data_IF_900666620878
#
_entry.id   IF_900666620878
#
_cell.length_a   1.000
_cell.length_b   1.000
_cell.length_c   1.000
_cell.angle_alpha   90.00
_cell.angle_beta   90.00
_cell.angle_gamma   90.00
#
_symmetry.space_group_name_H-M   'P 1'
#
loop_
_entity.id
_entity.type
_entity.pdbx_description
1 polymer ?
#
# COMPACT_ATOMS: atom_id res chain seq x y z
N UNK A 1 13.72 -7.40 -8.30
CA UNK A 1 13.66 -6.98 -6.57
C UNK A 1 11.85 -6.52 -7.16
N UNK A 2 10.97 -6.76 -6.04
CA UNK A 2 9.82 -6.16 -6.33
C UNK A 2 9.42 -4.92 -5.35
N UNK A 3 8.94 -4.13 -5.57
CA UNK A 3 8.21 -2.94 -4.97
C UNK A 3 6.90 -3.09 -4.88
N UNK A 4 6.15 -2.74 -3.40
CA UNK A 4 4.81 -3.05 -2.89
C UNK A 4 3.97 -1.82 -3.22
N UNK A 5 2.99 -1.87 -3.97
CA UNK A 5 2.26 -0.97 -4.78
C UNK A 5 1.14 -0.83 -3.39
N UNK A 6 0.80 0.32 -2.97
CA UNK A 6 -0.27 0.82 -1.89
C UNK A 6 -1.98 0.90 -2.07
N UNK A 7 -1.73 -0.24 -3.88
CA UNK A 7 -3.26 -0.61 -4.03
C UNK A 7 -3.85 -1.85 -3.57
N UNK A 8 -4.87 -2.11 -2.53
CA UNK A 8 -5.58 -2.88 -2.09
C UNK A 8 -6.78 -3.16 -2.59
N UNK A 9 -7.62 -4.70 -2.57
CA UNK A 9 -8.91 -5.36 -2.92
C UNK A 9 -8.91 -6.56 -2.00
N UNK A 10 -9.98 -5.94 -0.62
CA UNK A 10 -10.90 -6.24 -0.04
C UNK A 10 -12.53 -7.03 -0.02
N UNK A 11 -12.40 -8.15 0.41
CA UNK A 11 -13.61 -8.19 0.55
C UNK A 11 -14.78 -7.50 1.78
N UNK A 12 -15.97 -7.11 1.57
CA UNK A 12 -15.84 -6.44 2.43
C UNK A 12 -16.18 -7.08 3.83
N UNK A 13 -16.37 -8.44 4.11
CA UNK A 13 -16.67 -8.65 5.58
C UNK A 13 -15.11 -9.21 5.71
N UNK A 14 -14.49 -8.77 5.18
CA UNK A 14 -12.74 -8.99 5.69
C UNK A 14 -12.40 -7.57 6.21
N UNK A 15 -12.89 -6.65 5.42
CA UNK A 15 -11.96 -5.31 5.29
C UNK A 15 -12.99 -5.02 7.04
N UNK A 16 -13.76 -5.33 7.28
CA UNK A 16 -14.72 -5.05 8.27
C UNK A 16 -13.92 -5.62 9.66
N UNK A 17 -13.16 -6.97 9.30
CA UNK A 17 -13.25 -7.64 10.64
C UNK A 17 -11.21 -7.42 11.11
N UNK A 18 -10.17 -6.85 9.71
CA UNK A 18 -9.19 -6.64 9.85
C UNK A 18 -8.71 -5.38 10.93
N UNK A 19 -10.09 -4.08 10.28
CA UNK A 19 -10.11 -3.12 10.82
C UNK A 19 -10.27 -2.99 12.56
N UNK A 20 -10.73 -4.05 13.42
CA UNK A 20 -11.25 -4.87 14.31
C UNK A 20 -9.62 -4.90 14.88
N UNK A 21 -8.87 -5.03 14.46
CA UNK A 21 -7.65 -5.97 14.88
C UNK A 21 -6.56 -4.68 15.77
N UNK A 22 -6.24 -5.26 17.13
CA UNK A 22 -5.09 -4.31 17.71
C UNK A 22 -3.74 -4.72 17.02
N UNK A 23 -3.23 -3.12 16.91
CA UNK A 23 -1.79 -3.16 16.10
C UNK A 23 -1.14 -4.33 16.67
N UNK A 24 -0.34 -4.80 15.61
CA UNK A 24 0.48 -5.93 15.81
C UNK A 24 2.03 -5.20 15.99
N UNK A 25 2.70 -6.60 16.68
CA UNK A 25 4.34 -5.90 16.98
C UNK A 25 5.22 -5.39 15.29
N UNK A 26 4.76 -6.56 14.53
CA UNK A 26 5.41 -6.08 13.14
C UNK A 26 5.15 -4.96 12.55
N UNK A 27 3.64 -4.65 12.48
CA UNK A 27 3.27 -3.33 12.01
C UNK A 27 4.06 -2.80 12.72
N UNK A 28 3.98 -2.14 14.09
CA UNK A 28 5.11 -0.88 14.90
C UNK A 28 6.12 -1.25 14.70
N UNK A 29 6.82 -2.19 14.49
CA UNK A 29 8.23 -2.13 14.34
C UNK A 29 8.29 -1.64 13.03
N UNK A 30 7.54 -1.84 12.16
CA UNK A 30 8.19 -1.45 10.55
C UNK A 30 7.04 -0.22 9.92
N UNK A 31 6.19 -0.24 10.62
CA UNK A 31 4.96 1.31 10.18
C UNK A 31 4.43 0.64 9.16
N UNK A 32 4.09 -0.57 8.81
CA UNK A 32 3.01 -1.38 8.06
C UNK A 32 2.15 -2.16 8.28
N UNK A 33 0.55 -1.12 7.52
CA UNK A 33 -0.54 -2.04 8.56
C UNK A 33 -1.00 -3.20 7.95
N UNK A 34 -0.50 -3.28 6.63
CA UNK A 34 -0.65 -5.10 6.14
C UNK A 34 0.14 -6.11 7.15
N UNK A 35 1.06 -5.45 8.12
CA UNK A 35 1.80 -6.96 8.91
C UNK A 35 0.66 -7.33 10.10
N UNK A 36 0.17 -6.55 10.23
CA UNK A 36 -1.49 -6.66 11.39
C UNK A 36 -2.12 -7.38 11.05
N UNK A 37 -2.77 -8.09 9.84
CA UNK A 37 -3.44 -9.15 8.87
C UNK A 37 -2.35 -10.39 8.84
N UNK A 38 -1.18 -10.11 8.80
CA UNK A 38 -0.34 -10.86 8.14
C UNK A 38 -0.22 -11.93 9.49
N UNK A 39 0.26 -10.99 10.74
CA UNK A 39 0.21 -12.11 11.99
C UNK A 39 -0.54 -12.29 12.58
N UNK A 40 -2.22 -11.70 12.50
CA UNK A 40 -3.35 -12.70 12.13
C UNK A 40 -3.64 -13.25 11.67
N UNK A 41 -3.09 -14.47 10.70
CA UNK A 41 -3.66 -15.34 10.12
C UNK A 41 -4.12 -14.98 8.74
N UNK A 42 -4.51 -13.60 8.26
CA UNK A 42 -5.03 -13.53 6.95
C UNK A 42 -4.01 -13.70 5.99
N UNK A 43 -4.06 -13.78 4.59
CA UNK A 43 -3.71 -13.81 3.40
C UNK A 43 -3.52 -12.80 2.69
N UNK A 44 -2.52 -12.39 2.10
CA UNK A 44 -2.48 -11.35 0.97
C UNK A 44 -1.67 -11.62 0.30
N UNK A 45 -3.13 -11.81 -1.44
CA UNK A 45 -2.50 -12.59 -2.53
C UNK A 45 -1.94 -10.99 -3.28
N UNK A 46 -0.64 -11.31 -3.91
CA UNK A 46 -0.41 -9.77 -4.52
C UNK A 46 -0.05 -10.25 -6.12
N UNK A 47 -0.14 -9.31 -6.86
CA UNK A 47 -0.28 -9.41 -8.25
C UNK A 47 0.78 -8.66 -8.95
N UNK A 48 1.88 -9.05 -9.86
CA UNK A 48 2.48 -8.15 -10.58
C UNK A 48 2.16 -7.56 -11.43
N UNK A 49 2.70 -5.68 -11.99
CA UNK A 49 2.43 -5.06 -12.97
C UNK A 49 3.58 -4.48 -13.44
N UNK A 50 3.27 -3.46 -14.69
CA UNK A 50 4.41 -2.85 -15.19
C UNK A 50 4.14 -1.27 -14.79
N UNK A 51 3.08 -1.06 -14.18
CA UNK A 51 2.81 0.20 -13.75
C UNK A 51 3.43 0.69 -12.74
N UNK A 52 4.48 1.82 -12.79
CA UNK A 52 4.64 2.03 -11.71
C UNK A 52 3.71 3.37 -11.05
N UNK A 53 3.71 3.26 -9.77
CA UNK A 53 2.70 4.37 -9.15
C UNK A 53 3.63 5.32 -8.56
N UNK A 54 3.48 6.65 -8.48
CA UNK A 54 4.65 7.63 -8.10
C UNK A 54 3.57 8.16 -6.99
N UNK A 55 4.17 8.14 -5.64
CA UNK A 55 3.66 8.56 -4.37
C UNK A 55 3.83 10.77 -4.45
N UNK A 56 2.77 10.97 -3.73
CA UNK A 56 3.33 12.46 -3.84
C UNK A 56 2.85 12.31 -2.58
N UNK A 57 4.37 12.49 -1.59
CA UNK A 57 4.45 12.81 -0.35
C UNK A 57 5.01 14.32 -0.12
N UNK A 58 5.39 14.63 -0.26
CA UNK A 58 6.41 16.29 -0.86
C UNK A 58 5.89 17.05 -1.50
N UNK A 59 6.37 18.14 -1.45
CA UNK A 59 6.19 19.13 -2.50
C UNK A 59 7.33 18.92 -3.69
N UNK A 60 8.54 18.47 -3.50
CA UNK A 60 9.47 18.04 -4.86
C UNK A 60 8.40 16.97 -5.74
N UNK A 61 7.55 15.98 -5.50
CA UNK A 61 7.58 15.16 -5.69
C UNK A 61 5.91 15.25 -6.61
N UNK A 62 5.62 16.53 -5.68
CA UNK A 62 4.06 17.41 -6.84
C UNK A 62 4.74 17.64 -8.04
N UNK A 63 5.92 18.13 -7.90
CA UNK A 63 6.54 19.40 -9.14
C UNK A 63 7.27 18.25 -10.21
N UNK A 64 7.75 16.65 -9.53
CA UNK A 64 8.19 15.53 -10.88
C UNK A 64 6.99 15.83 -11.02
N UNK A 65 5.64 15.14 -10.55
CA UNK A 65 4.77 14.32 -11.15
C UNK A 65 3.54 15.32 -11.92
N UNK A 66 3.45 16.77 -12.24
CA UNK A 66 3.38 17.55 -12.86
C UNK A 66 4.49 17.39 -14.11
N UNK A 67 6.10 17.78 -13.41
CA UNK A 67 6.37 17.49 -15.21
C UNK A 67 6.58 16.05 -15.83
N UNK A 68 6.16 15.09 -15.42
CA UNK A 68 5.67 13.72 -15.91
C UNK A 68 4.68 13.87 -16.37
N UNK A 69 3.56 14.32 -16.10
CA UNK A 69 2.32 14.43 -16.68
C UNK A 69 2.14 15.60 -17.91
N UNK A 70 2.75 16.31 -18.03
CA UNK A 70 2.80 17.58 -18.99
C UNK A 70 3.81 16.64 -20.03
N UNK A 71 4.43 15.56 -19.84
CA UNK A 71 5.24 14.39 -20.93
C UNK A 71 4.25 13.69 -21.47
N UNK A 72 3.20 13.41 -20.78
CA UNK A 72 1.97 12.41 -21.63
C UNK A 72 1.15 12.72 -22.53
N UNK A 73 0.89 14.23 -22.31
CA UNK A 73 0.19 15.34 -23.19
C UNK A 73 0.81 15.32 -24.46
#
# INVERSE_FOLDING_TARGET
>A
YYMHIGLYAYRSNVLEKITLLPQSPLEKAESLEQNRWIENGYKIRCAETVWESIGIDTPEDLDKAISNYERFI
#
